data_IF_820960279671
#
_entry.id   IF_820960279671
#
_cell.length_a   1.000
_cell.length_b   1.000
_cell.length_c   1.000
_cell.angle_alpha   90.00
_cell.angle_beta   90.00
_cell.angle_gamma   90.00
#
_symmetry.space_group_name_H-M   'P 1'
#
loop_
_entity.id
_entity.type
_entity.pdbx_description
1 polymer ?
#
# COMPACT_ATOMS: atom_id res chain seq x y z
N UNK A 1 -12.35 24.29 15.28
CA UNK A 1 -12.33 25.93 16.20
C UNK A 1 -11.59 26.62 14.85
N UNK A 2 -12.09 28.22 14.59
CA UNK A 2 -12.03 28.86 13.60
C UNK A 2 -10.47 28.98 13.92
N UNK A 3 -9.76 29.28 12.86
CA UNK A 3 -8.30 29.58 12.43
C UNK A 3 -7.84 30.01 11.45
N UNK A 4 -6.34 30.81 11.46
CA UNK A 4 -5.89 31.08 10.10
C UNK A 4 -4.51 30.39 9.61
N UNK A 5 -4.27 29.09 10.87
CA UNK A 5 -3.38 28.39 9.71
C UNK A 5 -3.85 26.64 9.80
N UNK A 6 -2.98 26.55 8.52
CA UNK A 6 -3.67 25.15 7.87
C UNK A 6 -2.50 24.59 8.30
N UNK A 7 -2.30 22.71 8.70
CA UNK A 7 -0.86 22.42 9.44
C UNK A 7 -1.42 20.60 8.26
N UNK A 8 0.10 20.94 7.46
CA UNK A 8 -0.34 19.14 6.51
C UNK A 8 0.79 18.55 7.14
N UNK A 9 0.97 17.35 6.71
CA UNK A 9 2.17 16.74 6.23
C UNK A 9 2.75 16.97 5.35
N UNK A 10 4.59 17.17 5.34
CA UNK A 10 5.20 17.36 4.34
C UNK A 10 6.66 16.84 4.62
N UNK A 11 7.54 15.74 4.11
CA UNK A 11 8.91 15.67 4.51
C UNK A 11 9.36 15.63 2.84
N UNK A 12 11.18 16.47 2.86
CA UNK A 12 11.83 16.35 1.94
C UNK A 12 11.21 16.79 0.83
N UNK A 13 10.03 17.71 0.61
CA UNK A 13 9.69 18.71 -0.41
C UNK A 13 9.59 20.14 -0.27
N UNK A 14 10.55 20.39 -1.39
CA UNK A 14 10.37 22.08 -1.56
C UNK A 14 9.23 22.50 -2.07
N UNK A 15 8.68 23.67 -1.38
CA UNK A 15 7.08 24.10 -1.23
C UNK A 15 7.51 25.91 -2.61
N UNK A 16 6.64 25.40 -3.11
CA UNK A 16 7.16 26.90 -4.14
C UNK A 16 5.71 27.99 -3.78
N UNK A 17 4.43 28.35 -5.15
CA UNK A 17 3.68 29.18 -4.76
C UNK A 17 2.37 28.55 -3.95
N UNK A 18 2.01 29.32 -3.02
CA UNK A 18 1.14 29.17 -2.25
C UNK A 18 -0.50 29.56 -2.17
N UNK A 19 -1.83 29.29 -2.94
CA UNK A 19 -2.39 30.47 -2.72
C UNK A 19 -3.61 29.29 -2.06
N UNK A 20 -4.42 30.46 -1.08
CA UNK A 20 -5.53 29.81 -0.08
C UNK A 20 -6.82 30.76 -0.78
N UNK A 21 -8.21 30.14 -1.42
CA UNK A 21 -9.21 31.03 -1.68
C UNK A 21 -10.30 30.41 -0.51
N UNK A 22 -10.72 31.53 0.14
CA UNK A 22 -11.78 30.96 1.22
C UNK A 22 -13.09 31.84 0.78
N UNK A 23 -13.97 31.32 0.59
CA UNK A 23 -15.14 32.21 -0.37
C UNK A 23 -14.92 32.37 -1.99
N UNK A 24 -15.10 33.82 -1.96
CA UNK A 24 -14.36 34.82 -3.24
C UNK A 24 -13.04 35.39 -2.90
N UNK A 25 -12.48 34.82 -1.73
CA UNK A 25 -11.58 35.90 -1.33
C UNK A 25 -10.03 35.23 -1.24
N UNK A 26 -9.50 35.63 -2.19
CA UNK A 26 -8.27 35.07 -1.83
C UNK A 26 -7.01 35.73 -0.76
N UNK A 27 -6.55 34.80 0.68
CA UNK A 27 -6.79 34.98 1.77
C UNK A 27 -4.93 35.11 1.23
N UNK A 28 -3.75 36.11 1.86
CA UNK A 28 -2.57 36.22 1.48
C UNK A 28 -1.94 35.71 3.01
N UNK A 29 -0.93 35.06 2.26
CA UNK A 29 0.00 33.91 3.09
C UNK A 29 0.74 34.59 3.75
N UNK A 30 1.07 35.03 5.40
CA UNK A 30 1.87 35.75 6.42
C UNK A 30 2.93 35.19 6.73
N UNK A 31 2.92 33.76 6.67
CA UNK A 31 4.11 33.07 6.84
C UNK A 31 4.00 31.84 6.44
N UNK A 32 4.97 31.47 6.22
CA UNK A 32 5.43 29.18 5.98
C UNK A 32 6.09 29.04 7.08
N UNK A 33 6.02 28.33 7.96
CA UNK A 33 6.95 27.47 8.45
C UNK A 33 7.06 25.22 8.50
N UNK A 34 8.04 25.26 7.84
CA UNK A 34 8.17 23.75 7.73
C UNK A 34 9.16 23.12 8.94
N UNK A 35 8.51 22.25 9.96
CA UNK A 35 9.25 21.86 11.02
C UNK A 35 9.46 20.34 10.87
N UNK A 36 10.88 20.03 10.19
CA UNK A 36 11.41 18.91 9.65
C UNK A 36 11.17 17.48 11.10
N UNK A 37 11.09 17.67 12.02
CA UNK A 37 11.62 16.45 13.41
C UNK A 37 9.85 16.53 13.08
N UNK A 38 8.39 17.08 13.38
CA UNK A 38 7.48 16.17 13.02
C UNK A 38 6.81 16.35 11.29
N UNK A 39 7.89 16.36 10.72
CA UNK A 39 7.06 16.07 9.43
C UNK A 39 6.03 17.00 8.84
N UNK A 40 6.30 18.38 9.56
CA UNK A 40 4.75 19.38 9.14
C UNK A 40 5.08 20.35 8.37
N UNK A 41 4.31 21.20 7.35
CA UNK A 41 4.27 22.77 7.60
C UNK A 41 3.37 23.39 7.37
N UNK A 42 3.65 24.13 8.15
CA UNK A 42 2.17 25.33 8.51
C UNK A 42 1.76 26.95 7.88
N UNK A 43 0.79 26.92 7.36
CA UNK A 43 0.81 27.87 6.43
C UNK A 43 -0.36 29.16 7.39
N UNK A 44 0.23 29.80 7.70
CA UNK A 44 -0.66 31.20 8.43
C UNK A 44 -1.08 32.02 7.53
N UNK A 45 -2.53 32.81 7.55
CA UNK A 45 -2.82 33.13 6.69
C UNK A 45 -3.16 34.66 7.21
N UNK A 46 -3.57 35.92 6.79
CA UNK A 46 -3.85 37.31 7.24
C UNK A 46 -5.36 37.43 7.98
N UNK A 47 -6.28 36.37 7.27
CA UNK A 47 -7.60 36.07 7.94
C UNK A 47 -7.54 34.61 8.45
N UNK A 48 -8.56 35.08 9.16
CA UNK A 48 -9.17 33.90 10.21
C UNK A 48 -10.57 33.16 9.15
N UNK A 49 -10.44 32.10 8.71
CA UNK A 49 -11.44 31.06 8.19
C UNK A 49 -12.19 30.69 9.05
N UNK A 50 -13.18 30.34 9.07
CA UNK A 50 -14.46 30.23 9.56
C UNK A 50 -14.95 28.34 9.84
N UNK A 51 -14.99 27.66 10.74
CA UNK A 51 -15.53 26.24 10.66
C UNK A 51 -16.42 25.48 10.12
N UNK A 52 -16.09 24.74 9.04
CA UNK A 52 -17.05 24.19 8.30
C UNK A 52 -17.03 25.26 6.31
N UNK A 53 -17.02 25.89 6.87
CA UNK A 53 -17.13 26.37 5.29
C UNK A 53 -15.52 26.01 4.52
N UNK A 54 -16.32 26.18 3.24
CA UNK A 54 -15.03 25.47 2.18
C UNK A 54 -14.07 25.95 1.69
N UNK A 55 -12.54 25.61 1.35
CA UNK A 55 -12.01 26.55 1.47
C UNK A 55 -10.43 25.61 0.29
N UNK A 56 -10.03 26.48 -0.83
CA UNK A 56 -9.18 25.46 -1.67
C UNK A 56 -7.38 26.16 -1.34
N UNK A 57 -6.86 25.18 -0.97
CA UNK A 57 -5.19 25.43 -1.23
C UNK A 57 -4.60 24.73 -1.88
N UNK A 58 -4.02 25.92 -2.88
CA UNK A 58 -3.12 24.76 -3.91
C UNK A 58 -2.03 25.61 -3.69
N UNK A 59 -0.65 24.45 -3.90
CA UNK A 59 0.45 24.22 -3.42
C UNK A 59 0.96 23.77 -4.48
N UNK A 60 2.35 25.11 -5.21
CA UNK A 60 3.13 24.08 -5.99
C UNK A 60 4.55 23.69 -5.34
N UNK A 61 5.00 22.39 -5.14
CA UNK A 61 5.97 22.26 -4.83
C UNK A 61 6.76 20.49 -5.77
N UNK A 62 8.20 20.81 -5.05
CA UNK A 62 8.97 20.24 -6.20
C UNK A 62 9.51 19.08 -5.09
N UNK A 63 9.93 17.99 -5.63
CA UNK A 63 10.56 16.54 -4.73
C UNK A 63 12.00 15.88 -5.95
N UNK A 64 12.40 15.41 -4.96
CA UNK A 64 13.44 14.31 -6.00
C UNK A 64 12.60 12.81 -6.05
N UNK A 65 13.21 11.96 -7.46
CA UNK A 65 12.96 10.62 -6.74
C UNK A 65 13.61 10.36 -6.16
N UNK A 66 13.37 9.30 -5.04
CA UNK A 66 14.82 8.86 -3.94
C UNK A 66 14.60 7.48 -4.59
N UNK A 67 15.91 6.67 -4.00
CA UNK A 67 16.07 5.30 -4.34
C UNK A 67 15.01 4.41 -3.90
N UNK A 68 14.37 4.89 -3.08
CA UNK A 68 13.56 3.79 -2.33
C UNK A 68 12.68 4.13 -0.83
N UNK A 69 11.68 3.69 -0.64
CA UNK A 69 10.75 3.15 -1.51
C UNK A 69 9.36 4.10 -1.79
N UNK A 70 9.97 5.27 -1.20
CA UNK A 70 8.49 6.28 -1.53
C UNK A 70 7.85 6.54 -3.01
N UNK A 71 8.74 7.32 -3.74
CA UNK A 71 8.91 7.09 -5.05
C UNK A 71 9.85 7.37 -5.65
N UNK A 72 9.94 5.85 -6.16
CA UNK A 72 11.41 5.68 -6.92
C UNK A 72 10.58 5.01 -8.00
N UNK A 73 12.60 5.68 -8.64
CA UNK A 73 12.90 4.93 -9.90
C UNK A 73 13.06 3.49 -10.29
N UNK A 74 12.55 2.84 -10.90
CA UNK A 74 13.10 1.52 -11.06
C UNK A 74 13.36 0.69 -12.40
N UNK A 75 13.89 -0.13 -12.72
CA UNK A 75 14.35 -0.80 -13.78
C UNK A 75 13.91 -2.31 -14.07
N UNK A 76 13.30 -2.77 -15.74
CA UNK A 76 13.31 -3.61 -15.89
C UNK A 76 13.99 -3.73 -17.39
N UNK A 77 14.37 -5.24 -17.50
CA UNK A 77 14.92 -5.65 -19.26
C UNK A 77 14.00 -5.82 -19.90
N UNK A 78 13.49 -4.70 -21.06
CA UNK A 78 13.27 -5.05 -22.26
C UNK A 78 14.03 -5.73 -23.39
N UNK A 79 13.53 -6.88 -24.18
CA UNK A 79 14.24 -7.75 -25.05
C UNK A 79 15.83 -7.10 -25.16
N UNK A 80 16.82 -7.34 -23.82
CA UNK A 80 18.29 -6.74 -23.75
C UNK A 80 18.43 -5.35 -23.50
N UNK A 81 17.35 -4.35 -23.44
CA UNK A 81 17.73 -3.32 -22.68
C UNK A 81 16.84 -2.48 -21.68
N UNK A 82 17.51 -2.32 -20.61
CA UNK A 82 17.12 -1.47 -19.54
C UNK A 82 16.39 -0.19 -20.16
N UNK A 83 15.42 -0.44 -19.63
CA UNK A 83 14.11 0.44 -19.38
C UNK A 83 13.59 0.50 -18.04
N UNK A 84 13.32 2.03 -17.63
CA UNK A 84 12.89 2.68 -16.34
C UNK A 84 11.09 2.95 -16.18
N UNK A 85 10.96 2.75 -15.16
CA UNK A 85 9.65 3.65 -14.72
C UNK A 85 9.72 3.97 -13.47
N UNK A 86 8.60 4.74 -12.95
CA UNK A 86 8.65 5.36 -11.54
C UNK A 86 7.06 4.62 -11.02
N UNK A 87 7.29 4.07 -9.78
CA UNK A 87 6.16 3.77 -8.98
C UNK A 87 6.17 4.42 -7.63
N UNK A 88 4.95 3.88 -6.94
CA UNK A 88 4.85 5.11 -5.40
C UNK A 88 4.31 3.49 -4.54
N UNK A 89 4.78 3.93 -3.30
CA UNK A 89 4.91 3.33 -1.96
C UNK A 89 4.52 4.09 -1.02
N UNK A 90 3.39 3.92 -0.82
CA UNK A 90 2.45 4.94 0.15
C UNK A 90 2.22 4.99 1.58
N UNK A 91 2.20 3.64 2.06
CA UNK A 91 1.94 2.90 3.06
C UNK A 91 3.26 3.37 4.19
N UNK A 92 3.97 2.93 5.12
CA UNK A 92 2.68 4.04 6.15
C UNK A 92 1.98 5.20 6.31
N UNK A 93 3.35 6.12 6.47
CA UNK A 93 3.65 7.50 6.03
C UNK A 93 4.67 8.26 5.15
N UNK A 94 4.57 7.46 3.89
CA UNK A 94 4.89 7.72 2.96
C UNK A 94 4.32 8.82 2.25
N UNK A 95 3.29 8.77 1.59
CA UNK A 95 2.55 9.82 1.04
C UNK A 95 3.12 11.32 1.03
N UNK A 96 3.43 11.65 2.47
CA UNK A 96 3.92 13.05 2.76
C UNK A 96 5.49 13.20 1.98
N UNK A 97 5.88 12.07 1.40
CA UNK A 97 6.90 12.73 0.68
C UNK A 97 6.40 12.56 -0.96
N UNK A 98 5.78 12.51 -1.10
CA UNK A 98 5.09 12.59 -2.75
C UNK A 98 3.86 13.74 -2.69
N UNK A 99 3.38 13.95 -2.10
CA UNK A 99 2.68 15.20 -2.06
C UNK A 99 2.67 16.16 -0.62
N UNK A 100 1.83 17.25 0.00
CA UNK A 100 2.03 17.49 0.60
C UNK A 100 0.24 17.46 1.33
N UNK A 101 0.27 16.79 2.21
CA UNK A 101 -1.16 16.34 2.47
C UNK A 101 -1.02 15.66 3.94
N UNK A 102 -2.57 15.83 4.17
CA UNK A 102 -2.96 15.32 6.17
C UNK A 102 -2.66 13.54 5.41
N UNK A 103 -1.59 13.29 6.16
CA UNK A 103 -0.81 12.06 5.76
C UNK A 103 -1.47 11.21 6.90
N UNK A 104 -3.07 11.18 7.36
CA UNK A 104 -2.89 9.97 8.49
C UNK A 104 -4.48 9.12 8.04
N UNK A 105 -4.55 8.08 8.44
CA UNK A 105 -4.98 7.05 7.79
C UNK A 105 -7.07 7.65 7.60
N UNK A 106 -7.19 8.42 9.11
CA UNK A 106 -8.68 8.62 9.49
C UNK A 106 -9.47 9.54 8.12
N UNK A 107 -8.36 10.64 7.50
CA UNK A 107 -8.03 11.84 6.60
C UNK A 107 -8.78 11.52 5.38
N UNK A 108 -9.42 10.73 5.22
CA UNK A 108 -10.40 10.66 3.42
C UNK A 108 -10.55 11.53 2.77
N UNK A 109 -9.82 11.48 1.50
CA UNK A 109 -10.14 12.21 0.64
C UNK A 109 -10.51 12.18 -0.65
N UNK A 110 -11.17 12.80 -1.99
CA UNK A 110 -10.95 12.21 -2.79
C UNK A 110 -10.14 12.61 -3.71
N UNK A 111 -9.21 11.89 -4.59
CA UNK A 111 -8.17 12.44 -5.38
C UNK A 111 -8.41 12.29 -6.97
N UNK A 112 -7.85 12.99 -7.11
CA UNK A 112 -7.97 13.42 -9.04
C UNK A 112 -6.53 13.61 -9.34
N UNK A 113 -5.86 12.80 -10.07
CA UNK A 113 -4.65 12.62 -10.29
C UNK A 113 -4.68 13.14 -11.83
N UNK A 114 -3.72 13.49 -12.28
CA UNK A 114 -3.19 13.94 -13.86
C UNK A 114 -1.69 14.02 -13.94
N UNK A 115 -1.05 12.64 -14.03
CA UNK A 115 0.16 12.72 -14.17
C UNK A 115 0.47 13.16 -15.62
N UNK A 116 1.84 14.07 -15.88
CA UNK A 116 2.34 14.29 -17.19
C UNK A 116 3.91 13.43 -17.50
N UNK A 117 3.94 13.07 -18.57
CA UNK A 117 4.59 11.53 -18.72
C UNK A 117 5.30 11.75 -19.91
N UNK A 118 6.30 11.34 -20.22
CA UNK A 118 6.72 11.31 -21.80
C UNK A 118 5.66 10.54 -22.93
N UNK A 119 5.56 10.65 -24.73
CA UNK A 119 4.34 10.51 -24.84
C UNK A 119 4.95 8.65 -24.82
N UNK A 120 5.89 8.42 -25.43
CA UNK A 120 6.28 6.75 -25.18
C UNK A 120 5.79 5.96 -24.01
N UNK A 121 5.09 6.82 -22.87
CA UNK A 121 4.95 5.81 -21.66
C UNK A 121 3.80 5.76 -21.01
N UNK A 122 3.08 5.24 -20.12
CA UNK A 122 1.92 5.55 -20.20
C UNK A 122 1.62 4.98 -18.58
N UNK A 123 0.37 5.82 -17.90
CA UNK A 123 0.12 6.42 -16.82
C UNK A 123 -1.12 5.64 -16.23
N UNK A 124 -0.58 4.83 -15.36
CA UNK A 124 -1.59 3.75 -14.25
C UNK A 124 -1.57 4.38 -12.94
N UNK A 125 -2.85 4.52 -12.43
CA UNK A 125 -3.50 4.88 -11.19
C UNK A 125 -4.65 4.22 -10.97
N UNK A 126 -5.21 4.34 -9.39
CA UNK A 126 -6.34 3.88 -8.74
C UNK A 126 -7.67 4.01 -9.90
N UNK A 127 -7.84 5.13 -10.55
CA UNK A 127 -9.21 4.84 -11.49
C UNK A 127 -8.63 5.00 -12.66
N UNK A 128 -9.34 4.15 -13.71
CA UNK A 128 -8.89 4.30 -15.51
C UNK A 128 -8.49 5.17 -15.94
N UNK A 129 -7.20 4.76 -16.55
CA UNK A 129 -6.68 5.74 -17.38
C UNK A 129 -7.18 5.28 -18.88
N UNK A 130 -6.71 6.04 -19.62
CA UNK A 130 -6.94 5.27 -21.46
C UNK A 130 -6.44 4.64 -21.85
N UNK A 131 -5.63 3.50 -21.16
CA UNK A 131 -4.14 2.97 -21.46
C UNK A 131 -3.73 1.42 -20.65
N UNK A 132 -4.09 0.24 -21.04
CA UNK A 132 -3.68 -0.95 -20.17
C UNK A 132 -2.22 -1.08 -20.66
N UNK A 133 -1.06 -1.56 -20.12
CA UNK A 133 0.46 -1.81 -20.46
C UNK A 133 0.24 -3.07 -19.85
N UNK A 134 0.41 -3.98 -19.96
CA UNK A 134 0.95 -5.74 -19.42
C UNK A 134 2.78 -5.42 -20.86
N UNK A 135 3.84 -5.60 -19.97
CA UNK A 135 4.89 -6.24 -20.51
C UNK A 135 5.08 -6.93 -21.41
N UNK A 136 5.03 -6.77 -22.90
CA UNK A 136 4.97 -7.62 -24.13
C UNK A 136 5.56 -8.77 -24.01
N UNK A 137 6.58 -9.26 -23.28
CA UNK A 137 7.45 -10.42 -23.13
C UNK A 137 6.89 -11.41 -22.36
N UNK A 138 5.77 -10.90 -21.19
CA UNK A 138 5.46 -11.38 -20.08
C UNK A 138 4.00 -11.90 -19.86
N UNK A 139 3.15 -11.28 -21.20
CA UNK A 139 2.01 -11.34 -21.10
C UNK A 139 1.48 -13.02 -20.76
N UNK A 140 1.98 -13.90 -21.40
CA UNK A 140 1.76 -15.22 -21.02
C UNK A 140 2.14 -15.79 -19.24
N UNK A 141 2.87 -15.32 -18.80
CA UNK A 141 3.04 -15.77 -17.35
C UNK A 141 2.30 -14.48 -16.30
N UNK A 142 1.21 -14.03 -17.05
CA UNK A 142 0.04 -13.29 -16.30
C UNK A 142 -1.01 -13.52 -16.35
N UNK A 143 -1.36 -14.29 -17.37
CA UNK A 143 -2.67 -15.19 -17.37
C UNK A 143 -2.95 -16.20 -15.87
N UNK A 144 -2.06 -16.54 -15.56
CA UNK A 144 -2.14 -17.32 -14.12
C UNK A 144 -2.89 -16.54 -12.57
N UNK A 145 -2.40 -14.78 -12.80
CA UNK A 145 -2.99 -14.03 -12.12
C UNK A 145 -4.27 -13.38 -12.98
N UNK A 146 -4.34 -13.08 -13.63
CA UNK A 146 -5.91 -12.50 -14.46
C UNK A 146 -6.76 -13.49 -14.38
N UNK A 147 -6.53 -15.00 -13.86
CA UNK A 147 -7.39 -15.59 -14.14
C UNK A 147 -7.63 -15.91 -12.23
N UNK A 148 -6.33 -15.84 -11.34
CA UNK A 148 -6.86 -16.14 -9.99
C UNK A 148 -7.42 -14.49 -9.94
N UNK A 149 -7.35 -13.28 -10.43
CA UNK A 149 -8.05 -12.27 -10.01
C UNK A 149 -9.42 -11.97 -10.46
N UNK A 150 -9.61 -13.47 -11.39
CA UNK A 150 -11.45 -13.17 -12.46
C UNK A 150 -12.23 -14.09 -11.25
N UNK A 151 -11.70 -14.95 -10.66
CA UNK A 151 -12.37 -15.92 -9.61
C UNK A 151 -12.49 -15.75 -8.40
N UNK A 152 -11.05 -14.82 -7.58
CA UNK A 152 -11.23 -14.79 -6.17
C UNK A 152 -12.19 -12.95 -6.24
N UNK A 153 -12.29 -12.24 -6.71
CA UNK A 153 -12.56 -11.28 -6.50
C UNK A 153 -14.37 -11.16 -6.28
N UNK A 154 -15.02 -12.12 -7.32
CA UNK A 154 -16.19 -12.65 -7.31
C UNK A 154 -16.98 -13.24 -6.14
N UNK A 155 -15.82 -14.19 -5.37
CA UNK A 155 -15.49 -14.68 -4.73
C UNK A 155 -16.38 -14.02 -3.07
N UNK A 156 -15.20 -12.67 -3.34
CA UNK A 156 -14.90 -11.96 -2.09
C UNK A 156 -16.05 -10.68 -2.05
N UNK A 157 -17.13 -10.46 -3.27
CA UNK A 157 -17.80 -9.67 -3.48
C UNK A 157 -19.22 -10.67 -2.92
N UNK A 158 -19.33 -12.23 -2.80
CA UNK A 158 -20.20 -12.27 -2.52
C UNK A 158 -19.44 -13.20 -1.33
N UNK A 159 -19.02 -13.16 -0.64
CA UNK A 159 -18.50 -13.52 1.12
C UNK A 159 -18.84 -12.37 1.44
N UNK A 160 -18.89 -10.89 0.90
CA UNK A 160 -19.00 -9.74 2.04
C UNK A 160 -20.44 -9.40 1.72
N UNK A 161 -21.26 -9.71 0.64
CA UNK A 161 -22.47 -9.07 0.33
C UNK A 161 -22.18 -7.47 -0.26
N UNK A 162 -20.80 -7.55 -0.66
CA UNK A 162 -20.47 -5.97 -1.39
C UNK A 162 -20.09 -5.76 -2.60
N UNK A 163 -20.17 -5.74 -3.35
CA UNK A 163 -19.42 -5.43 -4.74
C UNK A 163 -18.43 -4.53 -4.41
N UNK A 164 -17.57 -4.96 -5.24
CA UNK A 164 -16.07 -3.93 -5.64
C UNK A 164 -16.52 -2.97 -6.37
N UNK A 165 -16.63 -1.54 -5.74
CA UNK A 165 -17.08 -0.25 -6.06
C UNK A 165 -15.86 0.40 -7.69
N UNK A 166 -14.87 0.21 -7.99
CA UNK A 166 -14.06 0.23 -8.62
C UNK A 166 -14.50 -0.27 -10.01
N UNK A 167 -14.43 0.29 -11.25
CA UNK A 167 -14.64 -0.27 -12.81
C UNK A 167 -13.75 -0.93 -13.16
N UNK A 168 -12.43 -0.89 -12.18
CA UNK A 168 -11.42 -1.73 -12.78
C UNK A 168 -10.60 -2.08 -11.48
N UNK A 169 -9.93 -3.19 -11.57
CA UNK A 169 -8.96 -3.57 -11.21
C UNK A 169 -7.69 -4.35 -12.06
N UNK A 170 -6.39 -3.41 -11.55
CA UNK A 170 -5.56 -3.61 -12.42
C UNK A 170 -4.22 -4.66 -10.89
N UNK A 171 -3.44 -5.21 -11.64
CA UNK A 171 -2.37 -5.96 -10.89
C UNK A 171 -1.08 -5.51 -11.57
N UNK A 172 0.17 -4.91 -11.27
CA UNK A 172 0.89 -4.41 -11.98
C UNK A 172 2.39 -5.55 -11.18
N UNK A 173 3.54 -5.70 -12.24
CA UNK A 173 4.31 -5.98 -11.70
C UNK A 173 5.67 -4.81 -11.19
N UNK A 174 6.04 -4.68 -10.21
CA UNK A 174 6.95 -3.27 -10.12
C UNK A 174 8.44 -4.12 -9.24
N UNK A 175 9.62 -4.24 -9.26
CA UNK A 175 10.21 -4.80 -8.63
C UNK A 175 10.61 -3.08 -7.55
N UNK A 176 11.20 -3.31 -6.56
CA UNK A 176 10.97 -2.34 -5.50
C UNK A 176 9.82 -2.66 -4.69
N UNK A 177 8.60 -3.62 -4.65
CA UNK A 177 7.33 -3.31 -3.76
C UNK A 177 7.59 -3.94 -2.32
N UNK A 178 8.52 -3.91 -1.93
CA UNK A 178 8.41 -5.10 -0.82
C UNK A 178 7.70 -6.29 -0.43
N UNK A 179 7.44 -6.53 -1.66
CA UNK A 179 6.75 -8.00 -1.75
C UNK A 179 5.09 -7.46 -2.60
N UNK A 180 4.21 -7.02 -1.60
CA UNK A 180 2.64 -6.37 -2.65
C UNK A 180 2.47 -5.22 -1.89
N UNK A 181 1.18 -4.30 -2.29
CA UNK A 181 0.75 -3.16 -2.40
C UNK A 181 -0.24 -2.96 -2.36
N UNK A 182 -1.72 -2.96 -1.91
CA UNK A 182 -3.19 -3.07 -1.74
C UNK A 182 -3.65 -1.50 -2.84
N UNK A 183 -2.64 -1.26 -3.29
CA UNK A 183 -3.42 0.51 -3.79
C UNK A 183 -4.42 0.00 -4.79
N UNK A 184 -5.79 0.60 -3.87
CA UNK A 184 -6.88 0.39 -4.30
C UNK A 184 -7.34 0.79 -5.64
N UNK A 185 -7.47 -0.29 -6.66
CA UNK A 185 -7.65 -0.59 -8.03
C UNK A 185 -6.40 -0.86 -8.49
N UNK A 186 -5.02 -0.42 -8.36
CA UNK A 186 -3.94 -0.95 -8.59
C UNK A 186 -2.50 -1.72 -7.70
N UNK A 187 -3.26 -3.11 -7.35
CA UNK A 187 -2.47 -3.82 -7.27
C UNK A 187 -1.06 -3.79 -7.38
N UNK A 188 0.24 -3.63 -6.66
CA UNK A 188 1.77 -3.66 -6.96
C UNK A 188 2.20 -4.70 -6.34
N UNK A 189 3.35 -5.26 -6.74
CA UNK A 189 4.40 -6.58 -6.44
C UNK A 189 5.15 -7.21 -6.99
N UNK A 190 6.42 -7.85 -6.02
CA UNK A 190 7.01 -8.38 -7.28
C UNK A 190 7.10 -9.15 -8.14
N UNK A 191 8.12 -9.67 -8.91
CA UNK A 191 7.78 -11.27 -9.96
C UNK A 191 7.63 -12.39 -9.36
N UNK A 192 8.27 -12.44 -8.43
CA UNK A 192 7.84 -13.79 -7.29
C UNK A 192 6.54 -13.69 -6.87
N UNK A 193 5.67 -12.99 -7.34
CA UNK A 193 3.59 -12.88 -6.11
C UNK A 193 3.16 -12.90 -7.32
N UNK A 194 3.42 -12.64 -8.51
CA UNK A 194 2.16 -12.19 -9.70
C UNK A 194 2.65 -12.58 -11.21
N UNK A 195 3.83 -13.60 -10.74
CA UNK A 195 4.31 -14.04 -12.63
C UNK A 195 4.26 -15.10 -12.39
N UNK A 196 3.55 -16.30 -12.93
CA UNK A 196 3.43 -17.79 -12.67
C UNK A 196 4.15 -18.52 -13.86
N UNK A 197 5.20 -18.97 -14.00
CA UNK A 197 5.83 -19.88 -14.78
C UNK A 197 5.28 -21.43 -14.72
N UNK A 198 4.31 -21.91 -15.57
CA UNK A 198 4.04 -23.57 -15.44
C UNK A 198 5.09 -24.54 -15.84
N UNK A 199 6.19 -24.18 -16.10
CA UNK A 199 7.11 -25.04 -17.17
C UNK A 199 8.00 -25.16 -15.75
N UNK A 200 8.44 -24.22 -14.85
CA UNK A 200 10.07 -23.72 -14.33
C UNK A 200 9.37 -23.85 -12.77
N UNK A 201 7.71 -23.41 -12.42
CA UNK A 201 7.51 -22.79 -11.20
C UNK A 201 6.79 -24.16 -10.34
N UNK A 202 7.18 -24.33 -8.94
CA UNK A 202 6.57 -25.70 -8.16
C UNK A 202 5.14 -25.36 -7.87
N UNK A 203 4.40 -26.00 -7.51
CA UNK A 203 3.16 -26.19 -6.60
C UNK A 203 3.10 -25.06 -5.30
N UNK A 204 4.52 -24.95 -4.63
CA UNK A 204 4.59 -24.20 -3.24
C UNK A 204 4.88 -22.63 -3.82
N UNK A 205 5.67 -22.24 -4.87
CA UNK A 205 4.97 -20.75 -5.54
C UNK A 205 3.49 -20.69 -6.09
N UNK A 206 3.06 -21.83 -6.87
CA UNK A 206 1.54 -21.59 -6.74
C UNK A 206 0.87 -21.22 -5.97
N UNK A 207 1.09 -21.91 -4.56
CA UNK A 207 0.50 -21.32 -3.23
C UNK A 207 0.34 -19.80 -2.47
N UNK A 208 1.92 -19.74 -2.90
CA UNK A 208 2.37 -18.79 -2.38
C UNK A 208 1.50 -17.77 -3.34
N UNK A 209 1.66 -17.56 -4.49
CA UNK A 209 1.11 -16.49 -5.32
C UNK A 209 -0.59 -16.63 -5.13
N UNK A 210 -1.03 -17.24 -4.59
CA UNK A 210 -2.84 -17.51 -4.30
C UNK A 210 -2.76 -16.74 -3.33
N UNK A 211 -1.77 -17.08 -1.96
CA UNK A 211 -1.96 -16.13 -0.48
C UNK A 211 -1.77 -14.57 -0.65
N UNK A 212 -1.03 -14.63 -1.65
CA UNK A 212 -0.51 -12.89 -1.52
C UNK A 212 -1.39 -11.96 -2.43
N UNK A 213 -2.22 -13.00 -3.72
CA UNK A 213 -2.75 -12.40 -4.06
C UNK A 213 -4.49 -12.05 -3.53
N UNK A 214 -4.38 -13.37 -3.04
CA UNK A 214 -6.03 -13.35 -2.28
C UNK A 214 -5.69 -12.09 -0.85
N UNK A 215 -4.87 -12.11 -0.35
CA UNK A 215 -4.48 -10.89 1.15
C UNK A 215 -4.47 -9.54 0.35
N UNK A 216 -3.60 -9.23 -0.81
CA UNK A 216 -3.54 -7.34 -1.93
C UNK A 216 -5.78 -7.27 -2.27
N UNK A 217 -6.50 -8.71 -2.64
CA UNK A 217 -7.44 -8.70 -2.90
C UNK A 217 -8.59 -8.72 -1.57
N UNK A 218 -8.21 -8.84 -0.78
CA UNK A 218 -8.69 -8.77 0.91
C UNK A 218 -9.06 -7.28 1.25
N UNK A 219 -7.46 -6.55 0.97
CA UNK A 219 -7.62 -5.46 1.05
C UNK A 219 -8.47 -3.92 0.49
N UNK A 220 -9.19 -4.54 -0.47
CA UNK A 220 -10.25 -4.28 -1.33
C UNK A 220 -11.70 -3.89 -0.13
N UNK A 221 -11.58 -4.27 0.73
CA UNK A 221 -12.47 -4.35 1.01
C UNK A 221 -12.09 -3.53 2.65
N UNK A 222 -11.29 -4.11 3.24
CA UNK A 222 -10.21 -3.96 4.95
C UNK A 222 -9.31 -3.41 4.49
N UNK A 223 -9.40 -2.53 4.54
CA UNK A 223 -7.95 -1.46 4.03
C UNK A 223 -8.57 -0.30 3.50
N UNK A 224 -9.02 -0.38 2.21
CA UNK A 224 -9.48 0.44 1.21
C UNK A 224 -10.89 1.07 1.46
N UNK A 225 -11.80 0.32 1.57
CA UNK A 225 -13.48 0.57 1.85
C UNK A 225 -13.41 0.86 3.25
N UNK A 226 -13.28 0.02 4.10
CA UNK A 226 -12.76 0.08 5.63
C UNK A 226 -11.40 0.26 5.80
N UNK A 227 -10.97 1.38 6.38
CA UNK A 227 -9.81 1.66 6.91
C UNK A 227 -9.78 2.04 8.74
N UNK A 228 -8.63 1.69 9.50
CA UNK A 228 -8.33 2.11 10.80
C UNK A 228 -8.35 3.35 11.11
N UNK A 229 -8.72 3.57 12.46
CA UNK A 229 -9.09 5.23 12.26
C UNK A 229 -7.63 6.07 12.85
N UNK A 230 -6.56 4.89 13.08
CA UNK A 230 -5.27 5.22 13.75
C UNK A 230 -4.71 3.78 13.67
N UNK A 231 -2.91 3.99 13.28
CA UNK A 231 -2.02 3.30 13.69
C UNK A 231 -2.21 2.63 14.48
N UNK A 232 -2.47 2.94 16.09
CA UNK A 232 -2.41 1.70 16.95
C UNK A 232 -3.10 0.20 16.91
N UNK A 233 -4.24 0.36 16.10
CA UNK A 233 -5.07 -0.62 15.49
C UNK A 233 -4.40 -1.27 14.55
N UNK A 234 -3.32 -0.83 14.02
CA UNK A 234 -2.24 -1.85 12.68
C UNK A 234 -2.24 -3.05 13.70
N UNK A 235 -2.16 -4.50 13.15
CA UNK A 235 -1.70 -5.98 13.41
C UNK A 235 -1.20 -6.02 12.45
N UNK A 236 0.48 -6.32 13.22
CA UNK A 236 1.55 -6.84 12.02
C UNK A 236 1.94 -8.13 12.46
N UNK A 237 2.11 -8.61 11.61
CA UNK A 237 2.62 -10.63 11.59
C UNK A 237 4.08 -10.41 10.78
N UNK A 238 4.83 -10.58 11.29
CA UNK A 238 6.26 -10.48 10.41
C UNK A 238 6.61 -11.26 9.83
N UNK A 239 7.20 -10.93 8.58
CA UNK A 239 7.71 -11.72 7.03
C UNK A 239 8.38 -13.09 8.02
N UNK A 240 8.51 -14.14 7.37
CA UNK A 240 9.64 -14.94 6.59
C UNK A 240 9.93 -13.93 5.33
N UNK A 241 11.54 -13.85 5.18
CA UNK A 241 12.53 -13.57 4.72
C UNK A 241 12.14 -12.12 3.81
N UNK A 242 10.93 -11.98 2.92
CA UNK A 242 10.30 -11.01 2.00
C UNK A 242 9.26 -10.31 2.01
N UNK A 243 8.91 -10.61 2.75
CA UNK A 243 7.26 -9.73 3.09
C UNK A 243 6.78 -8.73 4.17
N UNK A 244 6.68 -7.66 4.21
CA UNK A 244 6.09 -7.28 5.48
C UNK A 244 4.65 -7.72 5.00
N UNK A 245 3.84 -8.13 5.94
CA UNK A 245 2.45 -8.35 6.23
C UNK A 245 2.06 -7.26 6.96
N UNK A 246 1.32 -5.99 5.86
CA UNK A 246 0.66 -5.07 7.15
C UNK A 246 -0.80 -6.11 7.14
N UNK A 247 -1.35 -6.41 8.74
CA UNK A 247 -2.74 -6.98 8.61
C UNK A 247 -3.09 -5.62 8.73
N UNK A 248 -3.94 -4.89 7.94
CA UNK A 248 -5.06 -3.73 8.16
C UNK A 248 -5.98 -4.21 9.22
N UNK A 249 -6.32 -4.06 10.58
CA UNK A 249 -7.01 -4.58 11.41
C UNK A 249 -8.63 -3.42 11.05
N UNK A 250 -9.06 -3.87 10.10
CA UNK A 250 -10.96 -3.47 10.43
C UNK A 250 -11.32 -5.09 10.68
N UNK A 251 -11.32 -4.94 11.64
CA UNK A 251 -12.45 -6.47 12.41
C UNK A 251 -11.85 -7.94 12.37
N UNK A 252 -10.89 -8.17 13.56
CA UNK A 252 -10.58 -9.65 14.02
C UNK A 252 -9.49 -10.20 12.71
N UNK A 253 -8.17 -10.94 13.68
CA UNK A 253 -7.54 -11.75 13.03
C UNK A 253 -8.56 -12.61 11.97
N UNK A 254 -9.90 -13.10 11.30
CA UNK A 254 -10.60 -13.74 10.79
C UNK A 254 -10.63 -13.53 9.19
N UNK A 255 -10.55 -12.58 9.01
CA UNK A 255 -11.08 -12.09 7.48
C UNK A 255 -10.05 -12.05 6.53
N UNK A 256 -9.03 -11.99 6.41
CA UNK A 256 -7.54 -12.06 5.73
C UNK A 256 -7.67 -13.75 5.35
N UNK A 257 -7.47 -14.19 6.67
CA UNK A 257 -6.62 -15.64 6.66
C UNK A 257 -7.92 -16.49 6.42
N UNK A 258 -9.14 -16.22 6.84
CA UNK A 258 -10.59 -17.09 5.97
C UNK A 258 -11.11 -16.74 4.92
N UNK A 259 -10.49 -15.34 4.19
CA UNK A 259 -10.30 -15.15 2.90
C UNK A 259 -9.67 -16.13 1.66
N UNK A 260 -8.45 -16.48 2.37
CA UNK A 260 -7.23 -16.92 1.64
C UNK A 260 -7.84 -18.73 1.95
N UNK A 261 -8.56 -18.78 3.11
CA UNK A 261 -8.76 -20.51 3.25
C UNK A 261 -10.29 -20.48 1.96
N UNK A 262 -11.24 -19.30 1.79
CA UNK A 262 -12.52 -19.55 1.66
C UNK A 262 -12.05 -19.57 -0.34
N UNK A 263 -11.57 -18.53 -0.70
CA UNK A 263 -10.81 -18.55 -2.36
C UNK A 263 -10.20 -19.62 -2.66
N UNK A 264 -9.38 -20.06 -1.82
CA UNK A 264 -8.32 -21.36 -2.36
C UNK A 264 -9.30 -23.02 -1.84
N UNK A 265 -10.27 -23.06 -0.62
CA UNK A 265 -10.81 -23.84 -1.00
C UNK A 265 -11.57 -24.51 -2.38
N UNK A 266 -12.09 -23.22 -2.77
CA UNK A 266 -13.53 -23.09 -3.76
C UNK A 266 -12.62 -23.33 -4.74
N UNK A 267 -11.05 -23.04 -5.07
CA UNK A 267 -10.20 -23.36 -5.86
C UNK A 267 -9.26 -24.22 -6.47
N UNK A 268 -8.75 -24.74 -5.37
CA UNK A 268 -8.05 -25.78 -5.15
C UNK A 268 -8.28 -26.57 -3.83
N UNK A 269 -9.35 -26.87 -3.40
CA UNK A 269 -9.96 -28.04 -2.66
C UNK A 269 -9.09 -28.94 -2.28
N UNK A 270 -7.77 -29.65 -3.11
CA UNK A 270 -7.25 -30.50 -2.56
C UNK A 270 -5.93 -30.13 -1.90
N UNK A 271 -5.74 -28.62 -1.44
CA UNK A 271 -4.62 -28.16 -0.97
C UNK A 271 -5.09 -28.14 0.51
N UNK A 272 -6.25 -28.30 1.55
CA UNK A 272 -6.35 -28.52 2.64
C UNK A 272 -5.39 -27.03 3.36
N UNK A 273 -6.04 -25.65 2.64
CA UNK A 273 -5.83 -24.78 2.99
C UNK A 273 -5.69 -24.48 4.80
N UNK A 274 -6.94 -24.73 5.32
CA UNK A 274 -6.86 -24.27 6.68
C UNK A 274 -6.01 -25.42 7.38
N UNK A 275 -5.68 -26.43 6.93
CA UNK A 275 -4.57 -27.28 7.64
C UNK A 275 -3.29 -26.74 7.49
N UNK A 276 -3.10 -25.96 6.30
CA UNK A 276 -1.77 -25.05 6.26
C UNK A 276 -1.62 -24.20 7.51
N UNK A 277 -2.85 -23.48 7.67
CA UNK A 277 -2.41 -22.27 8.21
C UNK A 277 -2.76 -22.72 9.53
N UNK A 278 -2.99 -23.52 10.29
CA UNK A 278 -2.86 -23.48 11.60
C UNK A 278 -1.46 -24.28 11.59
N UNK A 279 -0.71 -24.94 10.87
CA UNK A 279 0.68 -25.52 10.75
C UNK A 279 1.67 -24.49 10.38
N UNK A 280 1.35 -23.35 9.73
CA UNK A 280 2.45 -22.24 9.51
C UNK A 280 2.35 -21.15 10.27
N UNK A 281 0.80 -20.29 9.76
CA UNK A 281 0.55 -19.06 10.37
C UNK A 281 0.52 -19.08 12.11
N UNK A 282 -0.36 -20.30 12.48
CA UNK A 282 -1.02 -20.25 13.92
C UNK A 282 0.11 -20.71 14.75
N UNK A 283 0.92 -21.55 14.54
CA UNK A 283 2.37 -22.10 15.50
C UNK A 283 2.93 -20.81 15.32
N UNK A 284 3.95 -20.57 13.97
CA UNK A 284 4.28 -18.70 14.29
C UNK A 284 3.54 -17.86 15.25
N UNK A 285 2.77 -17.39 15.43
CA UNK A 285 2.18 -16.51 15.92
C UNK A 285 2.15 -16.93 17.57
N UNK A 286 1.83 -18.63 17.79
CA UNK A 286 1.83 -19.11 18.91
C UNK A 286 3.78 -18.96 19.68
N UNK A 287 4.51 -19.22 18.68
CA UNK A 287 5.57 -19.00 19.26
C UNK A 287 6.19 -17.86 19.27
N UNK A 288 5.85 -16.40 18.46
CA UNK A 288 5.67 -15.37 19.26
C UNK A 288 5.44 -14.58 20.26
N UNK A 289 4.09 -14.77 20.43
CA UNK A 289 3.26 -14.40 21.71
C UNK A 289 3.70 -15.42 22.99
N UNK A 290 4.36 -16.29 23.03
CA UNK A 290 5.01 -17.11 23.92
C UNK A 290 6.19 -16.24 24.27
N UNK A 291 6.64 -15.28 23.84
CA UNK A 291 8.02 -14.37 24.39
C UNK A 291 7.45 -13.32 25.56
N UNK A 292 8.21 -12.93 26.03
CA UNK A 292 8.39 -11.98 26.85
C UNK A 292 8.57 -10.62 26.43
N UNK A 293 8.82 -10.85 25.11
CA UNK A 293 8.60 -9.38 24.10
C UNK A 293 7.56 -9.41 23.32
N UNK A 294 6.49 -10.22 23.43
CA UNK A 294 5.40 -9.86 22.90
C UNK A 294 4.81 -8.64 23.47
N UNK A 295 3.81 -8.30 22.99
CA UNK A 295 2.76 -7.36 22.72
C UNK A 295 1.16 -7.76 22.65
N UNK A 296 0.55 -6.84 23.20
CA UNK A 296 -0.64 -6.80 22.98
C UNK A 296 -0.81 -6.74 21.54
N UNK A 297 -2.41 -7.00 20.80
CA UNK A 297 -2.42 -7.35 18.92
C UNK A 297 -2.87 -5.61 19.16
N UNK A 298 -3.44 -4.69 19.97
CA UNK A 298 -3.44 -3.16 19.68
C UNK A 298 -2.11 -3.19 20.46
N UNK A 299 -1.42 -2.01 20.06
CA UNK A 299 -0.21 -0.93 20.56
C UNK A 299 -0.44 0.26 20.37
N UNK A 300 -0.55 1.40 21.50
CA UNK A 300 -0.19 2.91 21.58
C UNK A 300 1.07 2.97 20.21
N UNK A 301 0.10 3.79 19.97
CA UNK A 301 1.30 4.67 18.69
C UNK A 301 0.74 6.21 18.50
N UNK A 302 1.61 6.75 19.66
CA UNK A 302 0.85 8.45 19.45
C UNK A 302 1.41 9.47 18.55
N UNK A 303 2.44 8.72 18.08
CA UNK A 303 3.51 9.79 16.97
C UNK A 303 3.41 8.62 15.62
N UNK A 304 2.64 8.81 14.32
CA UNK A 304 2.66 8.43 12.97
C UNK A 304 4.04 8.57 12.36
N UNK A 305 5.49 9.21 12.90
CA UNK A 305 6.20 9.15 12.27
C UNK A 305 7.45 7.75 13.37
N UNK A 306 6.52 6.93 14.08
CA UNK A 306 7.41 6.15 14.69
C UNK A 306 6.43 5.03 14.67
N UNK A 307 5.46 5.05 13.46
CA UNK A 307 5.10 3.72 13.13
C UNK A 307 5.43 2.66 13.50
N UNK A 308 6.42 2.63 12.50
CA UNK A 308 7.25 1.55 11.68
C UNK A 308 8.48 1.25 12.69
N UNK A 309 8.11 1.76 14.35
CA UNK A 309 8.88 1.39 15.39
C UNK A 309 7.86 0.45 16.47
N UNK A 310 6.70 0.23 16.00
CA UNK A 310 5.61 -0.53 16.85
C UNK A 310 5.92 -1.92 16.43
N UNK A 311 6.35 -2.86 17.19
CA UNK A 311 7.24 -3.71 17.15
C UNK A 311 6.54 -4.71 15.74
N UNK A 312 7.34 -4.95 15.45
CA UNK A 312 7.14 -5.51 13.90
C UNK A 312 8.35 -6.75 14.45
N UNK A 313 7.75 -7.91 15.34
CA UNK A 313 9.16 -8.95 16.07
C UNK A 313 9.79 -9.87 14.66
N UNK A 314 10.99 -9.32 14.97
CA UNK A 314 12.21 -9.53 13.57
C UNK A 314 12.40 -10.74 14.49
N UNK A 315 12.24 -11.61 13.41
CA UNK A 315 12.84 -12.99 13.29
C UNK A 315 14.25 -12.86 13.43
N UNK A 316 14.70 -14.03 14.35
CA UNK A 316 16.72 -14.01 13.76
C UNK A 316 16.39 -15.41 12.78
N UNK A 317 17.10 -14.79 11.86
CA UNK A 317 17.53 -15.41 10.59
C UNK A 317 18.08 -16.93 10.60
N UNK A 318 17.44 -17.62 11.05
CA UNK A 318 17.37 -19.37 10.81
C UNK A 318 17.36 -19.75 9.21
N UNK A 319 18.21 -19.86 8.98
CA UNK A 319 19.50 -20.31 7.82
C UNK A 319 20.44 -19.57 7.39
N UNK A 320 21.36 -19.87 8.61
CA UNK A 320 23.28 -19.88 7.35
C UNK A 320 22.85 -21.26 6.74
N UNK A 321 23.12 -20.82 5.24
CA UNK A 321 23.99 -22.04 4.71
C UNK A 321 25.53 -21.35 4.72
N UNK A 322 25.94 -22.07 5.79
CA UNK A 322 27.82 -22.38 5.15
C UNK A 322 27.83 -23.27 3.95
N UNK A 323 28.11 -22.07 2.97
CA UNK A 323 28.97 -22.70 1.82
C UNK A 323 29.92 -22.64 2.27
N UNK A 324 30.96 -23.80 3.00
CA UNK A 324 32.32 -23.52 3.01
C UNK A 324 32.58 -24.20 1.32
N UNK A 325 33.82 -23.45 1.12
CA UNK A 325 34.22 -23.86 -0.56
C UNK A 325 34.70 -25.63 -0.26
#
# INVERSE_FOLDING_TARGET
>A
MDTFTVVLNLFELEIGTTLFVFGDEMLTLTSQEIRTETQRVAFTFAKTFLRGAAAILRITFRGSLQSFPEYYKSEWINQGKAEHYSATFLELTYARRVLPCWDEPALKAMFAVSPISRVETVNLSNMPSFLRVATPNLIAQAEFSVNLVTHVLPLLEQMFDLEYPLPKMDILNTTGALGALENWGLVVGEPNVFWFNPAKDSTATQKHMVDITSHELAHQWFGNIVTMEWWDNLVCHAPGRYHLRFFSLCLRVRDDTEMYIYSTDKLYPEWNTAAAVVNGTFKIALNVDARLSSHPVQLECPDANHVNEVPLERFPSFFEVNIEC
#
